data_IF_134346996076
#
_entry.id   IF_134346996076
#
_cell.length_a   1.000
_cell.length_b   1.000
_cell.length_c   1.000
_cell.angle_alpha   90.00
_cell.angle_beta   90.00
_cell.angle_gamma   90.00
#
_symmetry.space_group_name_H-M   'P 1'
#
loop_
_entity.id
_entity.type
_entity.pdbx_description
1 polymer ?
#
# COMPACT_ATOMS: atom_id res chain seq x y z
N UNK A 1 80.44 10.81 29.33
CA UNK A 1 80.51 11.01 30.92
C UNK A 1 79.42 11.60 30.97
N UNK A 2 78.25 11.18 30.80
CA UNK A 2 76.68 11.58 31.54
C UNK A 2 75.68 12.50 30.69
N UNK A 3 74.81 12.17 29.68
CA UNK A 3 73.93 11.48 30.62
C UNK A 3 72.69 11.44 29.46
N UNK A 4 71.58 10.56 29.31
CA UNK A 4 70.75 10.56 28.51
C UNK A 4 69.33 11.65 29.07
N UNK A 5 68.67 12.03 28.02
CA UNK A 5 67.41 11.73 28.48
C UNK A 5 66.21 11.68 27.32
N UNK A 6 65.54 10.66 27.32
CA UNK A 6 64.40 10.38 25.77
C UNK A 6 63.33 11.13 26.20
N UNK A 7 62.85 12.26 24.51
CA UNK A 7 61.19 12.28 25.07
C UNK A 7 60.79 11.39 23.83
N UNK A 8 59.97 10.75 24.72
CA UNK A 8 58.55 9.45 24.00
C UNK A 8 57.91 10.88 23.63
N UNK A 9 57.69 11.38 22.46
CA UNK A 9 56.44 12.01 21.70
C UNK A 9 55.31 11.00 21.70
N UNK A 10 53.79 10.95 22.86
CA UNK A 10 52.88 11.02 22.76
C UNK A 10 51.93 10.83 21.64
N UNK A 11 51.51 10.32 20.97
CA UNK A 11 50.22 9.95 19.81
C UNK A 11 49.23 10.24 20.73
N UNK A 12 48.74 11.49 21.00
CA UNK A 12 47.15 11.29 21.33
C UNK A 12 45.98 10.94 20.14
N UNK A 13 45.58 9.61 20.54
CA UNK A 13 44.76 9.52 19.11
C UNK A 13 43.38 9.93 19.56
N UNK A 14 43.46 11.44 19.27
CA UNK A 14 41.47 11.71 19.48
C UNK A 14 40.49 10.27 18.68
N UNK A 15 39.73 9.46 19.15
CA UNK A 15 38.81 8.78 18.59
C UNK A 15 37.35 9.79 18.23
N UNK A 16 37.44 10.67 17.35
CA UNK A 16 36.37 11.52 16.75
C UNK A 16 35.30 10.66 16.87
N UNK A 17 34.41 10.67 17.86
CA UNK A 17 32.96 9.56 17.88
C UNK A 17 32.21 10.58 16.66
N UNK A 18 32.16 10.04 15.51
CA UNK A 18 31.37 10.65 14.45
C UNK A 18 30.09 10.32 14.75
N UNK A 19 29.03 11.03 15.63
CA UNK A 19 27.66 10.79 15.91
C UNK A 19 27.11 10.97 14.29
N UNK A 20 26.74 9.98 13.56
CA UNK A 20 25.71 9.46 12.42
C UNK A 20 24.79 9.97 12.38
N UNK A 21 24.75 11.41 12.66
CA UNK A 21 23.25 12.07 12.45
C UNK A 21 22.87 11.35 10.92
N UNK A 22 21.76 10.29 11.45
CA UNK A 22 20.77 9.23 10.31
C UNK A 22 20.14 10.65 9.90
N UNK A 23 20.68 11.44 8.55
CA UNK A 23 19.94 12.37 8.02
C UNK A 23 18.33 11.77 7.63
N UNK A 24 17.28 11.73 8.75
CA UNK A 24 15.93 10.75 8.34
C UNK A 24 15.93 12.01 6.96
N UNK A 25 15.78 11.17 5.59
CA UNK A 25 15.44 11.26 4.63
C UNK A 25 13.60 11.48 4.36
N UNK A 26 13.65 12.80 4.58
CA UNK A 26 12.14 13.14 4.47
C UNK A 26 12.06 13.30 3.02
N UNK A 27 11.45 12.15 2.30
CA UNK A 27 10.84 12.35 1.05
C UNK A 27 9.59 13.77 1.37
N UNK A 28 10.39 14.48 0.78
CA UNK A 28 8.47 15.97 0.32
C UNK A 28 7.37 14.58 0.15
N UNK A 29 6.32 14.79 0.45
CA UNK A 29 5.03 13.87 0.43
C UNK A 29 5.08 14.95 -1.00
N UNK A 30 5.21 13.93 -2.42
CA UNK A 30 4.48 15.27 -3.39
C UNK A 30 3.61 15.50 -2.97
N UNK A 31 2.58 16.45 -2.90
CA UNK A 31 1.19 17.29 -2.68
C UNK A 31 0.87 16.90 -4.25
N UNK A 32 0.56 15.57 -4.29
CA UNK A 32 -0.14 15.00 -5.52
C UNK A 32 -1.78 14.91 -5.49
N UNK A 33 -2.42 15.70 -5.59
CA UNK A 33 -3.95 15.19 -6.03
C UNK A 33 -3.72 14.11 -5.70
N UNK A 34 -3.62 13.11 -6.21
CA UNK A 34 -3.50 11.99 -6.99
C UNK A 34 -5.13 11.35 -7.29
N UNK A 35 -5.65 12.28 -7.97
CA UNK A 35 -7.64 11.91 -8.71
C UNK A 35 -7.67 10.23 -8.51
N UNK A 36 -6.47 9.26 -9.17
CA UNK A 36 -6.63 7.71 -8.97
C UNK A 36 -6.52 6.84 -7.91
N UNK A 37 -6.12 7.83 -6.87
CA UNK A 37 -5.97 7.28 -5.84
C UNK A 37 -7.22 7.56 -4.77
N UNK A 38 -7.22 6.20 -3.76
CA UNK A 38 -8.45 6.78 -2.81
C UNK A 38 -8.18 5.93 -1.61
N UNK A 39 -9.12 5.96 -0.59
CA UNK A 39 -9.37 5.24 0.77
C UNK A 39 -10.42 4.26 0.19
N UNK A 40 -10.25 3.19 0.65
CA UNK A 40 -10.98 1.53 0.39
C UNK A 40 -11.62 1.10 1.93
N UNK A 41 -12.71 0.75 1.66
CA UNK A 41 -13.17 0.22 3.10
C UNK A 41 -14.19 -0.92 2.32
N UNK A 42 -13.88 -2.08 3.57
CA UNK A 42 -14.04 -3.43 3.48
C UNK A 42 -15.28 -3.33 4.52
N UNK A 43 -16.42 -4.16 4.45
CA UNK A 43 -17.64 -4.46 4.32
C UNK A 43 -18.04 -5.62 5.02
N UNK A 44 -17.92 -6.11 6.17
CA UNK A 44 -18.30 -7.86 6.49
C UNK A 44 -19.30 -7.88 7.31
N UNK A 45 -19.78 -8.90 7.10
CA UNK A 45 -21.52 -8.70 7.91
C UNK A 45 -22.24 -7.65 8.17
N UNK A 46 -22.20 -6.46 7.27
CA UNK A 46 -22.83 -5.25 7.38
C UNK A 46 -21.88 -4.09 8.53
N UNK A 47 -21.01 -4.74 8.73
CA UNK A 47 -19.82 -3.85 9.85
C UNK A 47 -18.47 -3.31 8.88
N UNK A 48 -18.00 -1.86 8.58
CA UNK A 48 -16.75 -1.43 8.56
C UNK A 48 -15.99 -1.86 9.19
N UNK A 49 -14.99 -2.58 8.37
CA UNK A 49 -13.96 -3.90 9.20
C UNK A 49 -12.39 -3.33 8.38
N UNK A 50 -12.15 -3.73 7.79
CA UNK A 50 -10.69 -2.95 6.79
C UNK A 50 -10.76 -2.14 6.37
N UNK A 51 -9.24 -1.44 5.89
CA UNK A 51 -9.44 0.23 5.36
C UNK A 51 -8.02 0.03 5.00
N UNK A 52 -7.93 0.68 3.72
CA UNK A 52 -6.65 0.80 2.86
C UNK A 52 -6.35 1.69 1.57
N UNK A 53 -5.96 1.52 1.14
CA UNK A 53 -5.88 1.76 -0.41
C UNK A 53 -6.02 1.58 -1.79
N UNK A 54 -6.52 2.05 -2.19
CA UNK A 54 -7.61 1.83 -3.99
C UNK A 54 -6.96 2.80 -4.97
N UNK A 55 -6.34 1.85 -6.61
CA UNK A 55 -5.91 3.01 -7.33
C UNK A 55 -6.94 2.78 -8.49
N UNK A 56 -7.00 3.75 -9.30
CA UNK A 56 -7.85 4.08 -10.60
C UNK A 56 -6.65 3.63 -11.76
N UNK A 57 -6.48 2.05 -12.17
CA UNK A 57 -5.19 2.16 -13.19
C UNK A 57 -5.84 1.38 -14.20
N UNK A 58 -5.46 1.44 -15.63
CA UNK A 58 -5.16 0.72 -16.43
C UNK A 58 -6.94 1.34 -17.18
N UNK A 59 -8.09 1.71 -16.05
CA UNK A 59 -9.09 1.79 -16.73
C UNK A 59 -10.40 2.68 -15.37
N UNK A 60 -10.65 3.32 -16.14
CA UNK A 60 -11.46 3.98 -14.98
C UNK A 60 -12.66 3.07 -14.08
N UNK A 61 -13.18 2.69 -14.39
CA UNK A 61 -14.09 1.84 -13.98
C UNK A 61 -13.79 0.31 -13.52
N UNK A 62 -11.99 0.09 -12.78
CA UNK A 62 -11.34 -1.01 -12.15
C UNK A 62 -10.33 -0.25 -11.24
N UNK A 63 -10.40 -0.47 -10.17
CA UNK A 63 -9.58 0.07 -9.13
C UNK A 63 -8.67 -1.43 -8.52
N UNK A 64 -7.38 -1.36 -8.32
CA UNK A 64 -6.45 -2.64 -7.83
C UNK A 64 -6.12 -2.01 -6.69
N UNK A 65 -6.31 -2.97 -5.51
CA UNK A 65 -5.88 -2.62 -4.30
C UNK A 65 -5.06 -4.29 -4.04
N UNK A 66 -5.08 -4.13 -2.46
CA UNK A 66 -5.02 -5.89 -1.86
C UNK A 66 -6.09 -6.61 -1.48
N UNK A 67 -5.64 -8.01 -1.39
CA UNK A 67 -6.84 -8.93 -0.92
C UNK A 67 -6.93 -8.99 0.64
N UNK A 68 -6.03 -8.80 1.19
CA UNK A 68 -5.69 -8.92 2.41
C UNK A 68 -6.94 -7.72 3.20
N UNK A 69 -7.59 -6.76 2.50
CA UNK A 69 -8.25 -5.72 2.50
C UNK A 69 -9.50 -6.23 2.54
N UNK A 70 -9.53 -7.18 1.81
CA UNK A 70 -11.18 -7.92 1.54
C UNK A 70 -11.25 -8.94 2.54
N UNK A 71 -10.53 -9.96 2.87
CA UNK A 71 -10.39 -10.86 3.41
C UNK A 71 -9.41 -11.36 4.43
N UNK A 72 -10.67 -11.59 5.52
CA UNK A 72 -10.16 -11.43 7.13
C UNK A 72 -11.30 -12.51 7.84
N UNK A 73 -10.42 -13.07 8.75
CA UNK A 73 -11.34 -14.61 9.42
C UNK A 73 -12.07 -15.26 8.86
N UNK A 74 -11.09 -16.14 7.32
CA UNK A 74 -11.88 -17.15 6.70
C UNK A 74 -12.83 -16.54 5.99
N UNK A 75 -13.14 -15.09 5.66
CA UNK A 75 -14.43 -14.49 5.20
C UNK A 75 -14.21 -13.70 4.17
N UNK A 76 -14.45 -13.41 3.17
CA UNK A 76 -14.39 -12.31 1.61
C UNK A 76 -15.28 -11.33 2.44
N UNK A 77 -14.87 -9.71 2.21
CA UNK A 77 -15.90 -8.63 2.10
C UNK A 77 -17.00 -9.03 1.08
N UNK A 78 -18.35 -8.51 1.23
CA UNK A 78 -19.47 -8.53 0.71
C UNK A 78 -20.13 -7.14 0.29
N UNK A 79 -19.08 -6.41 0.43
CA UNK A 79 -19.32 -4.95 0.78
C UNK A 79 -18.34 -4.16 0.30
N UNK A 80 -18.38 -2.83 -0.52
CA UNK A 80 -16.84 -1.87 -0.40
C UNK A 80 -17.25 -0.22 -0.51
N UNK A 81 -16.66 0.09 -0.40
CA UNK A 81 -16.57 1.51 -0.77
C UNK A 81 -15.24 2.40 -0.92
N UNK A 82 -15.25 3.14 -2.13
CA UNK A 82 -14.43 3.34 -2.45
C UNK A 82 -14.16 5.50 -2.34
N UNK A 83 -13.95 6.17 -2.03
CA UNK A 83 -13.39 7.44 -1.41
C UNK A 83 -12.48 8.02 -2.76
N UNK A 84 -12.77 8.45 -3.77
CA UNK A 84 -11.58 9.06 -4.68
C UNK A 84 -10.64 9.57 -3.92
N UNK A 85 -9.65 10.27 -4.29
CA UNK A 85 -8.83 11.61 -3.80
C UNK A 85 -8.57 11.92 -2.15
N UNK A 86 -9.50 10.52 -1.53
CA UNK A 86 -9.14 11.29 -0.11
C UNK A 86 -8.03 11.00 0.20
N UNK A 87 -7.47 12.06 0.64
CA UNK A 87 -5.94 12.73 1.44
C UNK A 87 -6.33 12.86 2.67
N UNK A 88 -7.71 12.91 3.43
CA UNK A 88 -7.94 13.15 4.68
C UNK A 88 -7.45 12.77 6.13
N UNK A 89 -6.91 13.16 7.02
CA UNK A 89 -6.65 12.71 8.38
C UNK A 89 -8.69 12.62 9.06
N UNK A 90 -9.60 12.94 8.56
CA UNK A 90 -10.78 12.72 8.79
C UNK A 90 -11.48 11.38 7.99
N UNK A 91 -12.26 10.61 8.46
CA UNK A 91 -13.42 9.35 7.96
C UNK A 91 -14.05 10.32 7.02
N UNK A 92 -14.33 9.68 5.65
CA UNK A 92 -15.31 10.22 4.74
C UNK A 92 -16.94 9.84 5.19
N UNK A 93 -17.51 10.68 5.24
CA UNK A 93 -19.18 9.95 5.26
C UNK A 93 -19.69 9.23 4.04
N UNK A 94 -19.94 8.28 4.57
CA UNK A 94 -20.95 7.50 4.01
C UNK A 94 -21.02 7.27 2.68
N UNK A 95 -21.95 8.81 2.44
CA UNK A 95 -22.41 9.52 0.99
C UNK A 95 -21.55 10.08 0.08
N UNK A 96 -20.19 10.07 0.28
CA UNK A 96 -18.88 10.36 -0.37
C UNK A 96 -18.79 8.77 -1.01
N UNK A 97 -18.85 7.77 -0.36
CA UNK A 97 -17.97 6.50 -1.10
C UNK A 97 -18.99 6.35 -2.11
N UNK A 98 -17.90 6.05 -3.57
CA UNK A 98 -18.73 5.06 -4.43
C UNK A 98 -18.52 3.67 -4.09
N UNK A 99 -19.70 2.20 -4.63
CA UNK A 99 -19.54 0.96 -4.36
C UNK A 99 -19.02 0.50 -5.51
N UNK A 100 -18.55 0.17 -5.53
CA UNK A 100 -18.02 -1.25 -6.39
C UNK A 100 -19.19 -2.10 -6.62
N UNK A 101 -19.03 -2.70 -8.07
CA UNK A 101 -20.37 -3.64 -8.12
C UNK A 101 -19.49 -5.32 -7.51
N UNK A 102 -18.37 -5.42 -7.60
CA UNK A 102 -17.60 -6.58 -7.21
C UNK A 102 -16.21 -6.71 -7.19
N UNK A 103 -15.51 -7.63 -6.73
CA UNK A 103 -13.96 -8.11 -6.70
C UNK A 103 -13.97 -9.42 -7.12
N UNK A 104 -12.56 -8.98 -8.05
CA UNK A 104 -11.81 -10.33 -8.71
C UNK A 104 -10.63 -10.47 -7.74
N UNK A 105 -10.43 -11.54 -7.49
CA UNK A 105 -9.23 -11.73 -6.50
C UNK A 105 -8.79 -13.32 -7.15
N UNK A 106 -7.80 -14.00 -6.51
CA UNK A 106 -6.72 -15.14 -6.70
C UNK A 106 -7.06 -15.89 -5.70
N UNK A 107 -7.80 -16.88 -5.97
CA UNK A 107 -8.22 -18.15 -5.27
C UNK A 107 -7.53 -18.47 -4.27
N UNK A 108 -6.17 -18.75 -4.58
CA UNK A 108 -5.26 -19.07 -3.71
C UNK A 108 -4.29 -18.03 -2.54
N UNK A 109 -5.54 -17.04 -2.74
CA UNK A 109 -4.61 -16.55 -1.51
C UNK A 109 -5.84 -16.56 -0.33
N UNK A 110 -6.70 -16.72 -0.12
CA UNK A 110 -7.45 -17.39 0.84
C UNK A 110 -7.07 -18.49 1.61
N UNK A 111 -6.63 -19.12 0.75
CA UNK A 111 -5.81 -21.05 0.77
C UNK A 111 -5.00 -20.10 1.50
N UNK A 112 -3.74 -20.09 0.85
CA UNK A 112 -2.58 -19.38 1.64
C UNK A 112 -2.78 -18.78 2.85
N UNK A 113 -3.53 -17.78 2.88
CA UNK A 113 -3.53 -16.73 3.94
C UNK A 113 -4.08 -18.00 5.44
N UNK A 114 -5.20 -19.05 4.47
CA UNK A 114 -5.70 -19.77 5.99
C UNK A 114 -4.62 -20.98 6.46
N UNK A 115 -3.83 -21.43 5.28
CA UNK A 115 -2.82 -22.39 6.01
C UNK A 115 -1.59 -21.79 6.35
N UNK A 116 -0.92 -20.97 5.79
CA UNK A 116 0.72 -20.71 5.74
C UNK A 116 0.53 -18.99 6.97
N UNK A 117 -0.65 -18.61 6.62
CA UNK A 117 -0.74 -17.16 7.22
C UNK A 117 -0.91 -15.90 6.34
N UNK A 118 -1.44 -14.61 6.94
CA UNK A 118 -1.41 -13.62 5.67
C UNK A 118 -0.22 -13.18 5.26
N UNK A 119 1.01 -13.11 6.01
CA UNK A 119 1.86 -12.60 6.38
C UNK A 119 3.11 -13.73 5.52
N UNK A 120 2.66 -14.77 5.12
CA UNK A 120 3.58 -15.55 4.11
C UNK A 120 3.90 -15.21 2.94
N UNK A 121 5.01 -15.74 2.35
CA UNK A 121 5.59 -15.09 1.38
C UNK A 121 4.40 -15.34 0.35
N UNK A 122 4.04 -16.93 0.23
CA UNK A 122 3.05 -16.99 -0.82
C UNK A 122 1.92 -16.30 -0.81
N UNK A 123 1.57 -16.19 0.19
CA UNK A 123 0.43 -15.16 0.50
C UNK A 123 0.33 -14.29 0.01
N UNK A 124 1.61 -13.34 0.42
CA UNK A 124 2.34 -11.73 -0.06
C UNK A 124 2.29 -11.91 -1.28
N UNK A 125 2.73 -12.76 -2.19
CA UNK A 125 2.79 -13.06 -3.84
C UNK A 125 1.30 -12.97 -4.63
N UNK A 126 0.53 -13.53 -4.15
CA UNK A 126 -1.25 -13.15 -4.61
C UNK A 126 -1.93 -11.97 -4.01
N UNK A 127 -1.33 -11.63 -3.00
CA UNK A 127 -1.70 -10.20 -1.67
C UNK A 127 -2.08 -9.12 -3.38
N UNK A 128 -3.52 -9.09 -4.02
CA UNK A 128 -3.58 -8.90 -5.15
C UNK A 128 -5.26 -9.06 -5.53
N UNK A 129 -6.36 -7.71 -5.75
CA UNK A 129 -7.53 -7.45 -6.08
C UNK A 129 -7.82 -6.38 -6.92
N UNK A 130 -8.98 -6.97 -7.60
CA UNK A 130 -9.37 -6.03 -8.36
C UNK A 130 -10.70 -5.67 -8.02
N UNK A 131 -11.49 -4.56 -8.30
CA UNK A 131 -12.28 -3.99 -7.60
C UNK A 131 -13.07 -3.34 -9.24
N UNK A 132 -14.29 -3.67 -9.41
CA UNK A 132 -15.04 -3.38 -10.97
C UNK A 132 -16.47 -2.81 -10.25
N UNK A 133 -16.74 -1.79 -11.55
CA UNK A 133 -17.93 -0.87 -11.43
C UNK A 133 -18.90 -1.01 -12.57
N UNK A 134 -20.03 -0.90 -12.53
CA UNK A 134 -20.73 -0.48 -13.48
C UNK A 134 -20.30 1.04 -14.48
N UNK A 135 -20.11 2.19 -13.58
CA UNK A 135 -19.72 3.23 -13.78
C UNK A 135 -18.13 3.58 -13.39
N UNK A 136 -17.78 5.13 -13.99
CA UNK A 136 -16.09 5.20 -13.85
C UNK A 136 -15.59 5.63 -12.27
N UNK A 137 -14.72 5.28 -11.30
CA UNK A 137 -14.25 6.06 -10.15
C UNK A 137 -13.51 6.80 -10.38
N UNK A 138 -12.95 7.49 -11.61
CA UNK A 138 -12.36 8.10 -11.39
C UNK A 138 -11.16 8.19 -12.94
N UNK A 139 -10.44 9.23 -12.76
CA UNK A 139 -9.42 9.07 -14.20
C UNK A 139 -8.39 7.82 -13.81
N UNK A 140 -8.15 7.06 -14.76
CA UNK A 140 -7.00 6.37 -14.86
C UNK A 140 -5.54 6.71 -15.03
N UNK A 141 -4.83 6.15 -13.97
CA UNK A 141 -3.04 6.74 -14.07
C UNK A 141 -2.41 6.34 -15.43
N UNK A 142 -2.96 5.17 -16.02
CA UNK A 142 -2.45 4.73 -17.41
C UNK A 142 -4.06 4.42 -18.10
N UNK A 143 -4.13 4.45 -18.61
CA UNK A 143 -5.47 3.86 -20.12
C UNK A 143 -4.93 2.74 -20.69
N UNK A 144 -5.60 1.51 -20.50
CA UNK A 144 -5.94 0.80 -22.04
C UNK A 144 -6.95 1.03 -22.34
N UNK A 145 -7.28 1.14 -23.91
CA UNK A 145 -8.45 0.40 -25.08
C UNK A 145 -9.54 -0.62 -24.55
N UNK A 146 -9.22 -1.50 -23.53
CA UNK A 146 -9.77 -3.40 -23.53
C UNK A 146 -8.84 -3.32 -21.93
N UNK A 147 -9.45 -2.82 -21.19
CA UNK A 147 -8.72 -3.30 -19.59
C UNK A 147 -9.50 -4.93 -19.48
N UNK A 148 -10.55 -5.28 -19.85
CA UNK A 148 -10.80 -6.75 -19.66
C UNK A 148 -9.91 -7.51 -19.97
N UNK A 149 -9.28 -7.43 -21.68
CA UNK A 149 -8.36 -7.93 -22.12
C UNK A 149 -6.98 -8.06 -21.57
N UNK A 150 -6.80 -6.55 -21.23
CA UNK A 150 -5.36 -6.31 -20.39
C UNK A 150 -5.13 -7.01 -18.87
N UNK A 151 -6.17 -7.51 -18.02
CA UNK A 151 -6.39 -7.99 -17.03
C UNK A 151 -6.36 -9.89 -17.72
N UNK A 152 -7.06 -10.04 -18.05
CA UNK A 152 -6.81 -11.45 -18.69
C UNK A 152 -5.51 -11.72 -19.56
N UNK A 153 -4.49 -10.88 -19.87
CA UNK A 153 -3.66 -11.21 -20.41
C UNK A 153 -2.10 -11.97 -19.77
N UNK A 154 -1.86 -12.45 -20.23
CA UNK A 154 -0.34 -13.14 -19.46
C UNK A 154 0.71 -11.90 -19.88
N UNK A 155 1.16 -11.12 -19.50
CA UNK A 155 2.12 -10.05 -19.96
C UNK A 155 1.84 -9.86 -18.06
N UNK A 156 3.53 -9.45 -17.85
CA UNK A 156 3.85 -9.40 -15.69
C UNK A 156 3.09 -7.44 -16.40
N UNK A 157 2.18 -7.64 -14.86
CA UNK A 157 1.67 -6.21 -14.71
C UNK A 157 2.47 -5.81 -13.41
N UNK A 158 3.04 -4.27 -13.62
CA UNK A 158 4.01 -3.63 -12.48
C UNK A 158 2.34 -2.70 -12.22
N UNK A 159 2.29 -3.00 -10.84
CA UNK A 159 1.66 -2.55 -9.86
C UNK A 159 2.64 -1.40 -9.01
N UNK A 160 2.48 0.07 -9.66
CA UNK A 160 3.44 0.91 -8.63
C UNK A 160 2.30 2.01 -7.65
N UNK A 161 2.98 2.13 -6.77
CA UNK A 161 2.19 3.16 -5.30
C UNK A 161 1.45 1.81 -4.64
N UNK A 162 2.31 1.05 -3.58
CA UNK A 162 2.34 1.06 -2.70
C UNK A 162 2.35 2.29 -0.99
N UNK A 163 0.81 2.72 -0.59
CA UNK A 163 1.03 3.45 0.39
C UNK A 163 1.14 2.72 1.60
N UNK A 164 2.55 2.39 2.58
CA UNK A 164 2.50 1.89 3.35
C UNK A 164 2.72 3.42 4.51
N UNK A 165 1.41 3.70 4.77
CA UNK A 165 1.62 4.55 5.79
C UNK A 165 -0.17 4.15 7.04
N UNK A 166 0.79 3.50 8.35
CA UNK A 166 -0.37 2.81 8.94
C UNK A 166 -1.26 4.07 9.59
N UNK A 167 -2.51 4.43 9.04
CA UNK A 167 -3.35 4.72 9.89
C UNK A 167 -3.87 4.17 11.30
N UNK A 168 -2.78 4.82 12.15
CA UNK A 168 -3.12 4.86 13.70
C UNK A 168 -3.95 5.23 14.60
N UNK A 169 -5.27 5.25 14.97
CA UNK A 169 -5.94 5.92 15.97
C UNK A 169 -5.79 6.54 17.01
N UNK A 170 -5.70 7.83 16.82
CA UNK A 170 -5.93 8.30 18.56
C UNK A 170 -7.09 7.68 19.20
#
# INVERSE_FOLDING_TARGET
MQRSFHFLTGIFLLSAFSKSAFAQQIYPIPGLVDESTGYLEAIVGGQSFFRGSGIVARDPKLIYSCAHLFYEDGKWATGYLFYRAWHSDTYPNDDQGVAPRGLRYFTSYSENANSEGPNDEKTFAVDFSVLYGNSEFGPAKATSPDAGASIRSSTSKRIIGYPQNRFQRK
#
